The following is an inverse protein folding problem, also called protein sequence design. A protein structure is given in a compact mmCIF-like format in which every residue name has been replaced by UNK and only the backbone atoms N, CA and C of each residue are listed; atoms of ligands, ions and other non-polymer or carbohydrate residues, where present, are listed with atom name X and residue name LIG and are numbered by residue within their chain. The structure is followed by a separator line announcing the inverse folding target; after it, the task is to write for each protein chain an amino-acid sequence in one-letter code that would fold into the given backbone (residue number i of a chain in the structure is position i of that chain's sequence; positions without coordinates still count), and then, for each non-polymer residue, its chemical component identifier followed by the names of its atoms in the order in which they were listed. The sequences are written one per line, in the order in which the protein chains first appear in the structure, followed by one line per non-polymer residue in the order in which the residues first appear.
data_IF_013784878095
#
_entry.id   IF_013784878095
#
_cell.length_a   1.000
_cell.length_b   1.000
_cell.length_c   1.000
_cell.angle_alpha   90.00
_cell.angle_beta   90.00
_cell.angle_gamma   90.00
#
_symmetry.space_group_name_H-M   'P 1'
#
loop_
_entity.id
_entity.type
_entity.pdbx_description
1 polymer ?
#
# COMPACT_ATOMS: atom_id res chain seq x y z
N UNK A 1 9.82 8.93 -17.04
CA UNK A 1 9.26 7.87 -16.74
C UNK A 1 10.65 7.08 -16.79
N UNK A 2 11.46 7.07 -17.97
CA UNK A 2 13.08 6.52 -17.90
C UNK A 2 14.06 6.66 -17.24
N UNK A 3 13.76 8.50 -17.05
CA UNK A 3 14.98 8.31 -15.71
C UNK A 3 14.18 8.13 -14.44
N UNK A 4 12.98 7.92 -13.97
CA UNK A 4 12.75 7.32 -12.72
C UNK A 4 13.01 5.79 -12.85
N UNK A 5 12.77 4.92 -13.68
CA UNK A 5 13.27 3.75 -13.64
C UNK A 5 14.45 3.47 -13.57
N UNK A 6 15.48 4.46 -13.92
CA UNK A 6 16.95 4.61 -14.21
C UNK A 6 17.21 4.76 -12.40
N UNK A 7 16.61 5.71 -11.64
CA UNK A 7 16.89 6.36 -10.80
C UNK A 7 16.56 5.26 -9.09
N UNK A 8 15.56 4.48 -9.83
CA UNK A 8 15.15 3.09 -8.74
C UNK A 8 15.91 2.03 -9.20
N UNK A 9 16.32 1.46 -10.49
CA UNK A 9 17.39 1.06 -10.39
C UNK A 9 18.70 0.99 -9.99
N UNK A 10 18.89 2.53 -9.91
CA UNK A 10 20.31 2.71 -9.46
C UNK A 10 20.40 2.51 -7.61
N UNK A 11 18.99 2.93 -6.92
CA UNK A 11 18.67 3.02 -5.58
C UNK A 11 18.53 1.40 -5.24
N UNK A 12 17.73 0.41 -6.06
CA UNK A 12 18.11 -1.17 -5.64
C UNK A 12 19.23 -2.02 -6.48
N UNK A 13 20.28 -1.04 -7.05
CA UNK A 13 20.81 -1.99 -7.88
C UNK A 13 21.96 -2.85 -7.33
N UNK A 14 22.28 -2.58 -5.95
CA UNK A 14 22.77 -3.86 -5.01
C UNK A 14 22.21 -4.87 -5.43
N UNK A 15 21.14 -4.95 -5.43
CA UNK A 15 20.17 -6.28 -5.09
C UNK A 15 19.42 -6.71 -6.07
N UNK A 16 19.53 -5.59 -7.36
CA UNK A 16 18.96 -6.22 -8.54
C UNK A 16 19.65 -6.85 -9.05
N UNK A 17 21.26 -6.26 -9.44
CA UNK A 17 22.43 -6.77 -10.08
C UNK A 17 23.45 -7.36 -9.95
N UNK A 18 23.48 -7.78 -8.14
CA UNK A 18 24.31 -8.78 -7.89
C UNK A 18 23.76 -9.78 -7.02
N UNK A 19 24.33 -10.78 -6.17
CA UNK A 19 23.85 -11.52 -5.21
C UNK A 19 23.70 -11.44 -3.73
N UNK A 20 23.66 -9.94 -3.44
CA UNK A 20 22.58 -9.56 -2.32
C UNK A 20 21.24 -9.04 -2.22
N UNK A 21 20.60 -9.40 -0.92
CA UNK A 21 19.68 -9.23 -0.56
C UNK A 21 19.33 -8.53 0.40
N UNK A 22 17.66 -8.17 0.44
CA UNK A 22 17.55 -7.56 1.29
C UNK A 22 16.75 -8.33 3.02
N UNK A 23 18.00 -8.06 4.01
CA UNK A 23 17.83 -9.11 5.02
C UNK A 23 17.26 -8.41 6.65
N UNK A 24 16.83 -7.63 6.29
CA UNK A 24 16.14 -7.33 7.70
C UNK A 24 14.68 -7.02 7.97
N UNK A 25 14.51 -6.83 9.37
CA UNK A 25 13.12 -6.77 10.26
C UNK A 25 12.41 -7.97 9.40
N UNK A 26 11.03 -7.64 9.70
CA UNK A 26 9.56 -8.18 9.44
C UNK A 26 9.80 -9.03 8.05
N UNK A 27 10.42 -8.34 7.07
CA UNK A 27 11.12 -9.35 5.51
C UNK A 27 11.46 -10.07 5.60
N UNK A 28 12.57 -10.50 6.30
CA UNK A 28 13.08 -11.72 6.67
C UNK A 28 12.34 -12.76 7.53
N UNK A 29 11.79 -11.76 8.82
CA UNK A 29 11.39 -12.85 9.64
C UNK A 29 10.08 -13.45 9.29
N UNK A 30 9.33 -12.45 8.78
CA UNK A 30 8.06 -12.19 8.41
C UNK A 30 7.83 -13.20 7.09
N UNK A 31 8.04 -12.07 5.99
CA UNK A 31 7.13 -11.86 4.30
C UNK A 31 8.20 -13.09 3.83
N UNK A 32 9.62 -13.34 3.87
CA UNK A 32 10.53 -14.08 3.60
C UNK A 32 9.95 -16.06 3.50
N UNK A 33 9.63 -16.54 4.65
CA UNK A 33 9.51 -17.66 5.13
C UNK A 33 7.92 -17.95 4.70
N UNK A 34 7.19 -17.12 4.88
CA UNK A 34 5.71 -17.22 4.27
C UNK A 34 5.48 -17.03 2.62
N UNK A 35 6.70 -16.51 2.14
CA UNK A 35 6.24 -16.05 0.77
C UNK A 35 6.94 -17.44 -0.07
N UNK A 36 7.64 -17.62 0.63
CA UNK A 36 8.74 -18.88 0.04
C UNK A 36 7.84 -20.58 0.50
N UNK A 37 7.03 -20.36 1.28
CA UNK A 37 5.51 -21.94 1.97
C UNK A 37 4.75 -21.44 0.28
N UNK A 38 4.41 -20.27 0.60
CA UNK A 38 3.50 -19.93 -0.94
C UNK A 38 4.02 -20.41 -1.81
N UNK A 39 5.33 -19.87 -2.11
CA UNK A 39 5.59 -20.53 -3.63
C UNK A 39 6.09 -22.11 -3.93
N UNK A 40 6.20 -22.68 -2.84
CA UNK A 40 6.35 -24.41 -2.68
C UNK A 40 4.94 -24.87 -2.91
N UNK A 41 4.10 -24.20 -2.01
CA UNK A 41 2.12 -24.81 -2.32
C UNK A 41 1.92 -25.06 -3.59
N UNK A 42 2.33 -23.81 -4.02
CA UNK A 42 1.53 -23.51 -5.50
C UNK A 42 2.56 -24.21 -6.39
N UNK A 43 3.99 -24.59 -6.77
CA UNK A 43 4.72 -25.05 -7.54
C UNK A 43 4.84 -26.76 -7.13
N UNK A 44 4.02 -27.00 -6.08
CA UNK A 44 3.39 -29.12 -6.24
C UNK A 44 2.07 -29.17 -6.18
N UNK A 45 1.01 -28.03 -6.91
CA UNK A 45 -0.18 -28.03 -7.56
C UNK A 45 -1.30 -27.86 -6.12
N UNK A 46 -0.93 -27.42 -5.07
CA UNK A 46 -1.66 -27.03 -3.76
C UNK A 46 -1.86 -25.23 -3.20
N UNK A 47 -2.89 -25.43 -3.08
CA UNK A 47 -3.07 -23.83 -2.57
C UNK A 47 -2.78 -23.81 -1.38
N UNK A 48 -1.88 -22.23 -1.41
CA UNK A 48 -1.39 -22.16 -0.30
C UNK A 48 -2.46 -21.50 0.65
N UNK A 49 -3.39 -22.71 2.01
CA UNK A 49 -4.38 -22.46 2.52
C UNK A 49 -3.64 -22.16 4.09
N UNK A 50 -2.72 -22.97 4.73
CA UNK A 50 -2.45 -22.97 5.93
C UNK A 50 -0.67 -23.43 5.81
N UNK A 51 -0.33 -22.58 7.53
CA UNK A 51 0.56 -22.21 7.68
C UNK A 51 0.83 -22.73 8.85
N UNK A 52 2.26 -24.21 8.63
CA UNK A 52 2.02 -25.14 10.09
C UNK A 52 3.39 -24.62 10.51
N UNK A 53 4.26 -23.70 10.52
CA UNK A 53 5.63 -23.43 10.94
C UNK A 53 5.24 -22.23 12.01
N UNK A 54 3.83 -21.86 12.16
CA UNK A 54 3.76 -20.69 13.25
C UNK A 54 2.48 -20.99 13.80
N UNK A 55 2.52 -20.55 15.37
CA UNK A 55 1.85 -20.74 16.28
C UNK A 55 1.02 -22.03 16.39
N UNK A 56 1.89 -23.45 15.80
CA UNK A 56 0.85 -24.70 15.46
C UNK A 56 -0.19 -24.49 14.12
N UNK A 57 -0.14 -23.32 13.52
CA UNK A 57 -0.98 -22.98 12.46
C UNK A 57 -1.33 -22.15 12.33
N UNK A 58 -1.61 -21.56 11.11
CA UNK A 58 -2.43 -20.02 10.80
C UNK A 58 -2.91 -20.22 9.14
N UNK A 59 -3.92 -19.76 8.52
CA UNK A 59 -4.52 -19.38 7.49
C UNK A 59 -3.55 -19.02 6.56
N UNK A 60 -3.25 -19.17 6.24
CA UNK A 60 -2.07 -18.52 5.14
C UNK A 60 -2.45 -17.54 4.21
N UNK A 61 -3.30 -18.09 3.19
CA UNK A 61 -4.52 -17.62 2.44
C UNK A 61 -5.38 -16.45 3.16
N UNK A 62 -5.84 -16.32 4.28
CA UNK A 62 -6.57 -15.80 4.65
C UNK A 62 -6.09 -14.41 5.52
N UNK A 63 -4.91 -14.77 5.97
CA UNK A 63 -3.67 -13.65 6.40
C UNK A 63 -3.56 -12.81 4.83
N UNK A 64 -4.33 -11.10 4.77
CA UNK A 64 -4.22 -10.47 3.53
C UNK A 64 -2.30 -9.73 4.41
N UNK A 65 -2.04 -9.63 5.23
CA UNK A 65 -1.06 -9.13 5.54
C UNK A 65 0.74 -9.72 4.55
N UNK A 66 0.12 -11.35 4.63
CA UNK A 66 1.50 -11.90 2.88
C UNK A 66 1.05 -11.79 1.82
N UNK A 67 -0.13 -10.75 1.44
CA UNK A 67 -0.02 -10.31 -0.31
C UNK A 67 -1.06 -11.85 -0.89
N UNK A 68 -1.21 -12.70 -0.33
CA UNK A 68 -1.29 -14.27 -0.97
C UNK A 68 -1.68 -14.41 -2.51
N UNK A 69 -2.56 -13.58 -2.87
CA UNK A 69 -3.56 -12.90 -4.34
C UNK A 69 -3.01 -11.79 -4.97
N UNK A 70 -2.19 -10.81 -4.33
CA UNK A 70 -1.23 -9.96 -5.09
C UNK A 70 -0.77 -10.22 -6.69
N UNK A 71 -0.86 -9.18 -7.24
CA UNK A 71 -0.25 -9.54 -8.94
C UNK A 71 1.05 -10.04 -8.56
N UNK A 72 2.14 -9.22 -8.25
CA UNK A 72 3.50 -9.57 -7.97
C UNK A 72 3.85 -10.41 -6.84
N UNK A 73 2.88 -11.58 -6.55
CA UNK A 73 3.37 -12.83 -5.94
C UNK A 73 3.89 -13.81 -7.33
N UNK A 74 3.13 -13.37 -8.57
CA UNK A 74 3.57 -14.09 -9.40
C UNK A 74 5.55 -14.27 -9.64
N UNK A 75 5.80 -13.14 -9.84
CA UNK A 75 7.43 -13.02 -9.63
C UNK A 75 7.80 -14.35 -8.85
N UNK A 76 7.73 -14.36 -7.84
CA UNK A 76 7.99 -15.64 -6.76
C UNK A 76 8.13 -16.96 -7.17
N UNK A 77 7.26 -17.07 -8.32
CA UNK A 77 7.38 -18.34 -9.32
C UNK A 77 7.93 -18.76 -10.34
N UNK A 78 8.52 -17.54 -10.82
CA UNK A 78 9.56 -17.43 -11.97
C UNK A 78 11.15 -17.51 -11.79
N UNK A 79 11.60 -16.45 -10.35
CA UNK A 79 12.65 -16.01 -10.35
C UNK A 79 12.74 -16.34 -8.43
N UNK A 80 14.03 -17.20 -8.21
CA UNK A 80 14.45 -16.98 -6.75
C UNK A 80 13.82 -15.96 -5.85
N UNK A 81 13.29 -16.10 -4.88
CA UNK A 81 12.52 -15.44 -4.31
C UNK A 81 13.16 -14.11 -3.63
N UNK A 82 14.47 -14.54 -2.83
CA UNK A 82 15.38 -13.33 -2.85
C UNK A 82 15.25 -12.16 -4.09
N UNK A 83 15.54 -12.81 -5.30
CA UNK A 83 15.39 -11.58 -6.66
C UNK A 83 14.45 -11.39 -6.89
N UNK A 84 12.78 -11.76 -6.30
CA UNK A 84 11.60 -11.79 -6.97
C UNK A 84 11.12 -10.89 -5.90
N UNK A 85 11.34 -10.40 -4.56
CA UNK A 85 11.03 -9.70 -3.85
C UNK A 85 11.88 -8.49 -3.61
N UNK A 86 13.04 -8.64 -3.95
CA UNK A 86 13.77 -7.30 -4.20
C UNK A 86 13.90 -6.67 -5.79
N UNK A 87 12.84 -7.52 -6.69
CA UNK A 87 12.05 -6.92 -7.70
C UNK A 87 10.51 -6.13 -7.62
N UNK A 88 10.00 -6.82 -6.71
CA UNK A 88 8.83 -6.58 -6.20
C UNK A 88 8.73 -4.70 -5.53
N UNK A 89 9.97 -4.72 -4.59
CA UNK A 89 9.96 -3.83 -4.12
C UNK A 89 10.21 -2.49 -4.83
N UNK A 90 11.37 -2.79 -5.64
CA UNK A 90 11.88 -2.00 -6.77
C UNK A 90 10.38 -1.24 -7.80
N UNK A 91 9.88 -2.28 -8.57
CA UNK A 91 8.28 -2.02 -9.01
C UNK A 91 7.86 -1.03 -8.01
N UNK A 92 7.62 -1.43 -6.80
CA UNK A 92 6.87 -0.77 -5.80
C UNK A 92 6.56 0.60 -6.18
N UNK A 93 8.73 1.10 -5.79
CA UNK A 93 9.08 2.11 -5.39
C UNK A 93 9.09 3.03 -6.62
N UNK A 94 9.14 2.55 -8.02
CA UNK A 94 9.05 3.08 -9.32
C UNK A 94 7.49 3.46 -9.64
N UNK A 95 6.31 2.33 -9.66
CA UNK A 95 4.54 2.58 -9.47
C UNK A 95 4.46 3.73 -8.13
N UNK A 96 4.86 3.86 -7.04
CA UNK A 96 4.69 5.25 -6.34
C UNK A 96 4.90 6.58 -6.78
N UNK A 97 6.38 6.41 -7.33
CA UNK A 97 7.20 7.62 -8.15
C UNK A 97 5.90 8.32 -9.55
N UNK A 98 5.82 6.81 -10.04
CA UNK A 98 4.99 7.24 -12.03
C UNK A 98 3.56 7.79 -11.34
N UNK A 99 2.84 6.95 -10.28
CA UNK A 99 1.88 7.79 -10.03
C UNK A 99 1.89 8.67 -9.05
N UNK A 100 2.76 9.55 -8.66
CA UNK A 100 2.59 10.52 -8.69
C UNK A 100 3.28 11.32 -9.23
N UNK A 101 4.02 11.60 -10.39
CA UNK A 101 4.34 12.17 -11.27
C UNK A 101 2.88 12.49 -11.45
N UNK A 102 2.27 11.68 -12.43
CA UNK A 102 0.85 11.39 -12.83
C UNK A 102 0.05 12.43 -12.12
N UNK A 103 -0.25 12.29 -10.97
CA UNK A 103 -1.15 13.13 -9.99
C UNK A 103 -0.20 14.19 -10.37
N UNK A 104 0.37 14.74 -9.70
CA UNK A 104 0.86 15.90 -10.03
C UNK A 104 0.84 16.77 -11.36
N UNK A 105 1.26 15.95 -12.11
CA UNK A 105 0.50 16.55 -13.98
C UNK A 105 -0.77 16.46 -14.13
N UNK A 106 -1.66 15.83 -13.35
CA UNK A 106 -2.91 16.44 -13.72
C UNK A 106 -3.56 17.39 -12.60
N UNK A 107 -2.76 17.97 -11.51
CA UNK A 107 -2.78 18.52 -10.98
C UNK A 107 -2.65 20.11 -11.44
N UNK A 108 -1.89 19.83 -13.02
CA UNK A 108 -1.21 21.06 -13.64
C UNK A 108 0.21 21.28 -13.67
N UNK A 109 0.92 21.04 -12.56
CA UNK A 109 2.26 21.39 -12.64
C UNK A 109 2.92 21.17 -13.38
N UNK A 110 3.62 21.69 -14.09
CA UNK A 110 4.94 21.67 -14.90
C UNK A 110 5.85 20.12 -14.83
N UNK A 111 6.33 19.56 -15.58
CA UNK A 111 7.01 18.41 -15.83
C UNK A 111 8.23 18.21 -15.17
N UNK A 112 9.17 19.38 -14.72
CA UNK A 112 10.24 19.27 -13.74
C UNK A 112 9.70 19.40 -12.42
N UNK A 113 8.91 20.00 -11.60
CA UNK A 113 8.04 20.32 -10.32
C UNK A 113 7.78 18.84 -10.12
N UNK A 114 6.74 18.80 -11.12
CA UNK A 114 6.34 17.23 -10.90
C UNK A 114 7.09 15.49 -10.69
N UNK A 115 8.34 15.75 -11.92
CA UNK A 115 9.14 14.96 -11.37
C UNK A 115 9.85 14.83 -10.07
N UNK A 116 9.92 15.99 -9.73
CA UNK A 116 11.05 16.27 -8.64
C UNK A 116 10.20 15.58 -7.27
N UNK A 117 8.51 16.32 -7.46
CA UNK A 117 7.94 15.45 -6.25
C UNK A 117 7.96 14.51 -6.20
N UNK A 118 7.87 13.69 -7.75
CA UNK A 118 7.60 12.16 -7.59
C UNK A 118 9.65 11.16 -6.92
N UNK A 119 10.42 11.96 -7.17
CA UNK A 119 11.62 11.40 -6.93
C UNK A 119 11.60 11.77 -5.64
N UNK A 120 11.29 13.18 -5.08
CA UNK A 120 11.43 13.13 -3.45
C UNK A 120 10.59 12.08 -2.59
N UNK A 121 9.03 11.96 -3.37
CA UNK A 121 8.33 11.01 -2.67
C UNK A 121 9.23 9.49 -2.27
N UNK A 122 9.06 9.07 -3.56
CA UNK A 122 9.66 7.66 -3.73
C UNK A 122 10.55 7.34 -3.44
N UNK A 123 11.49 8.19 -3.08
CA UNK A 123 12.60 7.80 -2.45
C UNK A 123 13.35 8.53 -1.18
N UNK A 124 12.00 8.89 -0.34
CA UNK A 124 12.13 9.78 1.38
C UNK A 124 12.38 8.53 1.86
N UNK A 125 12.80 9.28 3.17
CA UNK A 125 13.25 8.33 4.18
C UNK A 125 12.32 7.40 5.08
N UNK A 126 10.95 7.69 4.84
CA UNK A 126 10.05 7.10 5.01
C UNK A 126 9.90 5.81 4.33
N UNK A 127 9.84 5.91 3.33
CA UNK A 127 10.35 4.58 2.02
C UNK A 127 11.07 4.21 2.15
N UNK A 128 12.32 4.76 2.46
CA UNK A 128 13.54 3.25 3.01
C UNK A 128 12.83 2.59 4.22
N UNK A 129 13.06 2.96 4.98
CA UNK A 129 12.52 2.49 6.38
C UNK A 129 11.40 1.12 6.26
N UNK A 130 10.32 1.70 5.56
CA UNK A 130 9.30 0.89 4.95
C UNK A 130 9.60 -0.50 4.25
N UNK A 131 11.18 -0.36 3.68
CA UNK A 131 11.07 -1.49 2.54
C UNK A 131 11.34 -2.95 3.38
N UNK A 132 11.07 -2.67 4.54
CA UNK A 132 11.09 -4.36 5.85
C UNK A 132 9.94 -5.17 5.26
N UNK A 133 8.78 -3.91 4.91
CA UNK A 133 7.07 -4.49 5.29
C UNK A 133 6.77 -4.11 4.08
N UNK A 134 6.85 -5.69 2.62
CA UNK A 134 6.30 -5.46 1.31
C UNK A 134 4.95 -5.09 1.06
N UNK A 135 3.85 -5.59 2.33
CA UNK A 135 2.68 -5.47 2.16
C UNK A 135 2.00 -3.61 1.98
N UNK A 136 3.35 -2.75 2.82
CA UNK A 136 2.59 -1.37 3.66
C UNK A 136 3.45 -1.03 2.09
N UNK A 137 4.38 -1.56 1.41
CA UNK A 137 4.60 -0.53 0.63
C UNK A 137 4.20 -0.86 -0.38
N UNK A 138 3.67 -1.94 -0.96
CA UNK A 138 3.14 -2.48 -2.00
C UNK A 138 1.40 -1.50 -2.13
N UNK A 139 0.47 -1.63 -1.00
CA UNK A 139 -0.39 -0.72 -0.60
C UNK A 139 -0.01 1.01 -0.80
N UNK A 140 1.19 1.75 -0.22
CA UNK A 140 1.63 2.58 -0.66
C UNK A 140 1.80 2.79 -1.66
N UNK A 141 2.21 2.61 -2.55
CA UNK A 141 2.28 2.68 -3.77
C UNK A 141 1.08 3.22 -4.90
N UNK A 142 0.05 2.65 -4.63
CA UNK A 142 -0.96 2.86 -4.85
C UNK A 142 -1.59 4.25 -4.35
N UNK A 143 -1.07 5.08 -3.66
CA UNK A 143 -1.95 6.14 -3.07
C UNK A 143 -1.92 7.47 -3.86
N UNK A 144 -1.11 7.90 -4.74
CA UNK A 144 -1.14 8.58 -5.15
C UNK A 144 -1.89 8.55 -6.62
N UNK A 145 -2.27 7.58 -6.63
CA UNK A 145 -3.30 6.72 -8.29
C UNK A 145 -4.39 6.93 -7.55
N UNK A 146 -4.81 7.06 -6.79
CA UNK A 146 -6.11 6.92 -5.82
C UNK A 146 -6.48 8.69 -5.73
N UNK A 147 -5.32 9.63 -5.54
CA UNK A 147 -5.74 10.97 -5.36
C UNK A 147 -5.93 11.14 -6.78
N UNK A 148 -4.90 10.90 -8.01
CA UNK A 148 -5.02 10.97 -9.37
C UNK A 148 -6.95 10.58 -9.93
N UNK A 149 -7.51 9.41 -9.20
CA UNK A 149 -8.79 8.91 -9.64
C UNK A 149 -9.62 9.91 -8.81
N UNK A 150 -9.19 10.36 -8.09
CA UNK A 150 -10.25 11.82 -7.17
C UNK A 150 -10.40 12.60 -8.21
N UNK A 151 -9.33 13.28 -8.31
CA UNK A 151 -8.99 14.15 -9.61
C UNK A 151 -9.97 14.03 -10.50
N UNK A 152 -10.63 12.85 -11.05
CA UNK A 152 -11.70 12.37 -12.03
C UNK A 152 -12.68 12.65 -11.99
N UNK A 153 -13.02 12.59 -10.32
CA UNK A 153 -14.40 12.40 -10.29
C UNK A 153 -15.26 14.11 -10.35
N UNK A 154 -16.05 14.66 -10.66
CA UNK A 154 -16.65 16.13 -10.57
C UNK A 154 -15.93 17.11 -11.95
N UNK A 155 -15.78 18.30 -11.45
CA UNK A 155 -15.42 19.04 -12.26
C UNK A 155 -13.69 19.43 -11.53
N UNK A 156 -13.27 19.53 -12.77
CA UNK A 156 -13.30 20.03 -14.39
C UNK A 156 -13.33 18.85 -15.02
N UNK A 157 -12.83 17.44 -14.38
CA UNK A 157 -12.70 16.17 -15.64
C UNK A 157 -13.42 15.31 -15.70
N UNK A 158 -14.68 15.40 -14.56
CA UNK A 158 -15.84 15.16 -14.80
C UNK A 158 -16.23 13.17 -15.77
N UNK A 159 -15.23 12.31 -15.41
CA UNK A 159 -15.35 10.90 -15.77
C UNK A 159 -16.13 10.33 -14.78
N UNK A 160 -17.12 9.51 -15.76
CA UNK A 160 -18.00 8.64 -15.23
C UNK A 160 -17.43 7.58 -14.73
N UNK A 161 -16.47 7.12 -15.21
CA UNK A 161 -15.26 6.43 -15.05
C UNK A 161 -14.79 6.58 -13.50
N UNK A 162 -14.96 7.64 -12.81
CA UNK A 162 -14.22 7.75 -11.55
C UNK A 162 -14.70 6.86 -10.53
N UNK A 163 -15.53 5.93 -10.41
CA UNK A 163 -15.89 4.76 -9.41
C UNK A 163 -15.31 3.66 -10.18
N UNK A 164 -14.82 3.67 -11.09
CA UNK A 164 -14.37 1.87 -11.17
C UNK A 164 -12.78 2.39 -11.14
N UNK A 165 -12.39 3.20 -11.31
CA UNK A 165 -10.98 3.22 -10.79
C UNK A 165 -10.79 3.18 -9.65
N UNK A 166 -11.61 4.14 -8.56
CA UNK A 166 -11.57 4.09 -7.33
C UNK A 166 -12.01 2.49 -6.80
N UNK A 167 -12.28 1.78 -7.53
CA UNK A 167 -12.60 0.38 -6.52
C UNK A 167 -11.76 -0.61 -7.35
N UNK A 168 -11.47 -0.22 -8.50
CA UNK A 168 -9.98 -1.36 -9.14
C UNK A 168 -8.71 -0.50 -8.23
N UNK A 169 -8.39 0.39 -7.82
CA UNK A 169 -6.97 0.92 -7.28
C UNK A 169 -7.39 0.41 -5.60
N UNK A 170 -8.80 0.88 -4.65
CA UNK A 170 -8.92 -0.20 -4.17
C UNK A 170 -8.78 -1.67 -3.78
N UNK A 171 -9.17 -2.03 -4.36
CA UNK A 171 -8.88 -3.38 -4.73
C UNK A 171 -7.65 -4.64 -4.51
N UNK A 172 -6.92 -3.43 -5.37
CA UNK A 172 -5.36 -3.72 -5.26
C UNK A 172 -4.69 -3.37 -4.57
N UNK A 173 -5.58 -2.45 -3.32
CA UNK A 173 -4.94 -2.07 -1.78
C UNK A 173 -5.62 -3.02 -1.20
N UNK A 174 -6.54 -3.66 -1.21
CA UNK A 174 -6.80 -4.88 -0.57
C UNK A 174 -6.42 -6.35 -0.45
N UNK A 175 -5.61 -6.24 -1.88
CA UNK A 175 -4.90 -7.36 -2.09
C UNK A 175 -3.70 -7.45 -1.75
N UNK A 176 -2.86 -6.30 -1.73
CA UNK A 176 -1.75 -5.58 -1.04
C UNK A 176 -1.32 -5.86 0.15
N UNK A 177 -2.41 -6.40 1.16
CA UNK A 177 -2.70 -6.58 2.50
C UNK A 177 -2.92 -5.58 3.49
N UNK A 178 -1.90 -4.62 3.03
CA UNK A 178 -1.82 -3.61 4.58
C UNK A 178 -2.76 -2.85 4.88
N UNK A 179 -3.94 -3.31 5.37
CA UNK A 179 -5.43 -2.89 5.62
C UNK A 179 -5.39 -1.33 6.77
N UNK A 180 -4.35 -1.33 7.28
CA UNK A 180 -4.20 0.02 8.25
C UNK A 180 -3.80 1.09 6.88
N UNK A 181 -2.66 0.76 6.15
CA UNK A 181 -2.64 1.93 4.88
C UNK A 181 -3.87 1.91 4.06
N UNK A 182 -4.32 0.96 3.78
CA UNK A 182 -5.67 1.35 2.91
C UNK A 182 -6.91 2.29 3.61
N UNK A 183 -7.29 2.20 5.18
CA UNK A 183 -7.90 2.89 5.64
C UNK A 183 -6.95 4.23 5.77
N UNK A 184 -5.97 4.26 6.13
CA UNK A 184 -5.50 6.00 6.06
C UNK A 184 -5.43 6.16 4.37
N UNK A 185 -5.27 5.56 3.28
CA UNK A 185 -4.76 6.23 2.22
C UNK A 185 -6.78 6.65 1.61
N UNK A 186 -7.47 5.70 2.41
CA UNK A 186 -8.88 5.85 1.76
C UNK A 186 -9.50 7.16 2.46
N UNK A 187 -9.38 7.20 3.82
CA UNK A 187 -9.61 8.67 4.45
C UNK A 187 -9.10 9.70 3.91
N UNK A 188 -7.65 9.90 3.66
CA UNK A 188 -7.01 10.64 3.06
C UNK A 188 -7.65 11.12 1.82
N UNK A 189 -7.75 10.39 0.87
CA UNK A 189 -8.56 10.70 -0.96
C UNK A 189 -9.72 11.05 -0.66
N UNK A 190 -10.43 10.23 0.38
CA UNK A 190 -12.07 10.92 0.60
C UNK A 190 -11.84 12.58 1.00
N UNK A 191 -11.03 12.66 2.20
CA UNK A 191 -10.99 13.99 2.35
C UNK A 191 -10.57 14.89 1.19
N UNK A 192 -9.52 14.51 0.82
CA UNK A 192 -9.13 15.50 -0.64
C UNK A 192 -10.41 15.87 -1.10
N UNK A 193 -11.14 14.61 -1.61
CA UNK A 193 -12.32 14.85 -2.64
C UNK A 193 -13.20 15.73 -2.06
N UNK A 194 -13.87 15.38 -0.87
CA UNK A 194 -14.62 16.30 -0.20
C UNK A 194 -13.92 18.17 -0.69
N UNK A 195 -12.74 17.87 0.28
CA UNK A 195 -12.42 19.54 0.11
C UNK A 195 -12.28 20.32 -0.87
N UNK A 196 -11.88 19.52 -2.13
CA UNK A 196 -11.90 19.90 -3.36
C UNK A 196 -13.32 19.93 -4.23
N UNK A 197 -14.22 19.30 -3.98
CA UNK A 197 -15.60 19.54 -4.57
C UNK A 197 -16.04 20.73 -3.46
N UNK A 198 -15.81 20.94 -2.33
CA UNK A 198 -16.62 21.74 -1.50
C UNK A 198 -15.99 23.53 -1.98
N UNK A 199 -14.87 23.71 -3.10
CA UNK A 199 -14.45 24.55 -3.13
C UNK A 199 -14.75 25.03 -4.63
N UNK A 200 -15.72 24.27 -5.43
CA UNK A 200 -16.41 24.09 -6.47
C UNK A 200 -17.59 25.43 -6.48
N UNK A 201 -18.09 26.59 -5.55
CA UNK A 201 -18.75 27.14 -5.19
C UNK A 201 -20.60 26.46 -6.16
N UNK A 202 -20.82 26.91 -6.97
CA UNK A 202 -22.38 26.55 -7.16
C UNK A 202 -22.35 25.08 -7.68
N UNK A 203 -21.14 24.69 -7.80
CA UNK A 203 -21.16 23.01 -7.99
C UNK A 203 -20.52 22.05 -7.67
N UNK A 204 -21.18 22.71 -5.69
CA UNK A 204 -20.04 22.24 -4.55
C UNK A 204 -21.13 20.72 -4.11
N UNK A 205 -22.59 21.09 -4.28
CA UNK A 205 -23.45 19.92 -3.98
C UNK A 205 -22.76 18.78 -4.72
N UNK A 206 -23.28 18.94 -5.93
CA UNK A 206 -23.05 17.44 -6.58
C UNK A 206 -22.19 17.26 -6.94
N UNK A 207 -20.62 18.20 -6.80
CA UNK A 207 -19.21 17.15 -6.71
C UNK A 207 -19.33 16.78 -5.41
N UNK A 208 -19.98 16.92 -4.51
CA UNK A 208 -19.79 16.23 -2.87
C UNK A 208 -20.41 14.79 -3.36
N UNK A 209 -21.50 14.73 -4.16
CA UNK A 209 -22.24 13.52 -3.80
C UNK A 209 -21.99 13.10 -5.46
N UNK A 210 -21.03 13.64 -5.99
CA UNK A 210 -19.98 12.95 -6.82
C UNK A 210 -18.97 12.06 -5.98
N UNK A 211 -18.46 12.50 -5.40
CA UNK A 211 -17.14 11.81 -4.24
C UNK A 211 -18.31 11.07 -3.45
N UNK A 212 -18.76 10.97 -2.59
CA UNK A 212 -19.55 10.30 -2.09
C UNK A 212 -20.12 8.77 -3.11
N UNK A 213 -20.35 9.20 -4.06
CA UNK A 213 -20.95 7.87 -4.97
C UNK A 213 -20.11 7.47 -5.62
N UNK A 214 -18.80 7.76 -5.77
CA UNK A 214 -17.99 7.13 -6.54
C UNK A 214 -17.20 6.01 -5.16
N UNK A 215 -17.09 6.41 -3.90
CA UNK A 215 -15.80 5.86 -3.31
C UNK A 215 -17.24 4.58 -2.65
N UNK A 216 -18.68 5.21 -2.24
CA UNK A 216 -19.26 3.92 -2.10
C UNK A 216 -19.66 2.83 -3.36
N UNK A 217 -19.59 3.58 -4.38
CA UNK A 217 -19.39 2.47 -5.51
C UNK A 217 -18.23 1.70 -6.13
N UNK A 218 -17.27 2.55 -5.66
CA UNK A 218 -15.70 2.18 -5.67
C UNK A 218 -15.12 1.33 -4.73
N UNK A 219 -16.02 1.52 -3.53
CA UNK A 219 -15.49 0.50 -2.22
C UNK A 219 -16.47 -0.98 -2.35
N UNK A 220 -18.10 -0.89 -2.63
CA UNK A 220 -18.72 -2.04 -3.00
C UNK A 220 -17.95 -3.09 -4.39
N UNK A 221 -17.48 -2.38 -5.43
CA UNK A 221 -16.69 -3.14 -6.43
C UNK A 221 -15.56 -3.60 -5.89
N UNK A 222 -14.47 -2.98 -4.75
CA UNK A 222 -13.36 -3.21 -4.44
C UNK A 222 -13.19 -4.43 -3.64
N UNK A 223 -14.79 -4.65 -2.30
CA UNK A 223 -15.17 -5.88 -1.82
C UNK A 223 -15.62 -7.11 -2.91
N UNK A 224 -16.36 -6.43 -3.85
CA UNK A 224 -16.57 -7.56 -4.78
C UNK A 224 -15.51 -8.52 -5.55
N UNK A 225 -14.70 -7.51 -5.84
CA UNK A 225 -13.60 -8.30 -6.33
C UNK A 225 -12.53 -8.96 -5.76
N UNK A 226 -12.33 -8.31 -4.29
CA UNK A 226 -11.45 -8.97 -3.23
C UNK A 226 -12.10 -9.69 -2.33
N UNK A 227 -13.53 -9.90 -2.30
CA UNK A 227 -14.11 -11.12 -1.54
C UNK A 227 -13.68 -12.31 -1.54
N UNK A 228 -12.63 -12.72 -2.10
CA UNK A 228 -11.66 -13.96 -2.16
C UNK A 228 -10.77 -13.79 -1.15
N UNK A 229 -10.40 -12.69 -0.92
CA UNK A 229 -9.33 -12.29 0.39
C UNK A 229 -10.04 -11.86 1.64
N UNK A 230 -11.44 -10.79 1.30
CA UNK A 230 -11.83 -10.25 2.63
C UNK A 230 -13.03 -11.13 3.18
N UNK A 231 -13.27 -12.23 2.84
CA UNK A 231 -14.45 -13.17 3.68
C UNK A 231 -13.42 -13.80 3.99
N UNK A 232 -12.39 -14.85 3.58
CA UNK A 232 -11.45 -15.41 4.43
C UNK A 232 -10.44 -14.45 6.10
N UNK A 233 -10.18 -13.10 5.42
CA UNK A 233 -10.24 -12.80 6.70
C UNK A 233 -10.81 -12.44 7.51
N UNK A 234 -11.98 -11.57 6.97
CA UNK A 234 -13.05 -11.51 8.32
C UNK A 234 -13.48 -12.30 9.05
N UNK A 235 -12.97 -13.79 8.77
CA UNK A 235 -13.13 -15.52 9.39
C UNK A 235 -12.43 -15.23 10.42
N UNK A 236 -10.73 -15.03 9.37
CA UNK A 236 -9.59 -14.89 10.55
C UNK A 236 -9.90 -14.43 11.70
N UNK A 237 -10.26 -12.72 11.46
CA UNK A 237 -10.86 -11.87 12.59
C UNK A 237 -11.15 -12.45 13.90
N UNK A 238 -12.24 -13.03 13.73
CA UNK A 238 -13.20 -13.94 14.49
C UNK A 238 -12.87 -14.61 15.19
N UNK A 239 -11.67 -15.43 14.62
CA UNK A 239 -10.48 -16.35 15.52
C UNK A 239 -9.54 -15.87 16.40
N UNK A 240 -9.32 -14.42 16.19
CA UNK A 240 -8.14 -13.83 16.64
C UNK A 240 -8.20 -13.36 18.06
N UNK A 241 -7.07 -13.07 18.72
CA UNK A 241 -7.26 -12.44 20.47
C UNK A 241 -7.74 -11.31 20.37
N UNK A 242 -7.65 -10.39 19.00
CA UNK A 242 -8.27 -9.08 19.21
C UNK A 242 -10.11 -9.34 18.55
N UNK A 243 -10.86 -10.11 18.43
CA UNK A 243 -12.26 -10.45 17.89
C UNK A 243 -12.86 -9.64 19.17
N UNK A 244 -12.89 -9.62 20.65
CA UNK A 244 -13.33 -9.31 21.64
C UNK A 244 -12.59 -7.74 21.76
N UNK A 245 -12.32 -7.12 20.83
CA UNK A 245 -11.39 -5.42 21.06
C UNK A 245 -10.73 -5.45 22.35
N UNK A 246 -9.66 -4.71 22.13
CA UNK A 246 -8.71 -4.56 23.35
C UNK A 246 -8.68 -3.18 24.02
N UNK A 247 -10.12 -2.51 23.92
CA UNK A 247 -10.27 -1.44 24.36
C UNK A 247 -9.42 -0.33 24.04
N UNK A 248 -9.33 0.97 24.97
CA UNK A 248 -8.72 2.02 24.73
C UNK A 248 -7.27 2.32 25.26
N UNK A 249 -6.98 1.56 26.31
CA UNK A 249 -5.66 1.14 26.61
C UNK A 249 -4.73 0.41 25.56
N UNK A 250 -5.21 -0.64 24.98
CA UNK A 250 -4.27 -1.42 24.29
C UNK A 250 -4.15 -0.28 23.00
N UNK A 251 -5.62 0.34 22.20
CA UNK A 251 -5.10 1.38 21.28
C UNK A 251 -3.81 2.69 21.45
N UNK A 252 -4.14 2.53 22.71
CA UNK A 252 -2.97 3.89 23.45
C UNK A 252 -1.55 3.32 23.57
N UNK A 253 -1.37 2.04 23.83
CA UNK A 253 0.19 1.41 23.76
C UNK A 253 0.77 2.11 23.59
N UNK A 254 0.98 2.56 21.81
CA UNK A 254 2.19 3.57 21.13
C UNK A 254 1.71 4.65 20.62
N UNK A 255 0.68 5.48 21.68
CA UNK A 255 0.69 6.68 21.34
C UNK A 255 1.59 7.83 21.50
N UNK A 256 1.97 8.42 20.50
CA UNK A 256 3.13 9.28 20.19
C UNK A 256 2.73 10.36 21.66
N UNK A 257 3.57 10.40 22.79
CA UNK A 257 3.58 11.29 23.92
C UNK A 257 3.81 12.29 23.45
N UNK A 258 3.42 13.80 23.89
CA UNK A 258 3.23 15.08 22.96
C UNK A 258 5.09 15.39 23.41
N UNK A 259 5.58 15.16 24.43
CA UNK A 259 7.08 15.56 24.68
C UNK A 259 7.54 14.79 23.55
N UNK A 260 7.52 13.96 22.77
CA UNK A 260 8.18 13.13 21.49
C UNK A 260 8.31 14.17 20.02
N UNK A 261 6.85 14.98 20.20
CA UNK A 261 6.82 15.43 19.33
C UNK A 261 8.22 16.48 18.51
N UNK A 262 9.00 17.47 19.36
CA UNK A 262 10.07 17.79 18.95
C UNK A 262 11.23 17.15 18.32
N UNK A 263 10.91 15.49 18.24
CA UNK A 263 11.82 14.87 17.97
C UNK A 263 11.75 14.65 15.88
N UNK A 264 10.62 15.19 15.84
CA UNK A 264 10.05 15.62 14.12
C UNK A 264 11.00 16.41 13.99
N UNK A 265 11.81 16.92 14.27
CA UNK A 265 13.20 18.28 14.74
C UNK A 265 14.21 17.82 14.38
N UNK A 266 14.71 16.93 15.55
CA UNK A 266 15.56 16.21 16.03
C UNK A 266 15.53 15.15 16.25
N UNK A 267 15.80 13.77 15.11
CA UNK A 267 15.10 12.59 15.53
C UNK A 267 16.28 11.93 17.34
N UNK A 268 17.30 12.80 17.52
CA UNK A 268 18.12 11.83 18.68
C UNK A 268 17.83 13.16 19.82
N UNK A 269 16.94 13.83 19.75
CA UNK A 269 16.46 14.73 21.10
C UNK A 269 16.41 14.48 22.37
N UNK A 270 16.53 13.11 22.25
CA UNK A 270 16.14 12.26 24.12
C UNK A 270 17.27 11.21 24.00
N UNK A 271 18.07 11.22 23.10
CA UNK A 271 19.47 10.45 22.33
C UNK A 271 18.39 9.25 22.04
N UNK A 272 19.51 8.25 21.43
CA UNK A 272 19.37 6.85 20.66
C UNK A 272 19.15 5.70 21.60
N UNK A 273 17.88 5.37 21.26
CA UNK A 273 18.40 4.00 21.70
C UNK A 273 19.55 2.81 21.35
N UNK A 274 21.13 3.18 21.80
CA UNK A 274 21.75 2.06 21.25
C UNK A 274 22.25 1.20 23.03
#
# INVERSE_FOLDING_TARGET
MLVLAGLTALFFGRVLFTEQALYWGDLLLTFYPAHDLWKRSILEGHLPLWNPYVFNGLPLLADAEYSPLYPSMLLNLILPLHRALALDLALHVFLLGAFTYAFLRQKGLAAGPSFLGAVTWAVSGFVAVRLTQPSLLRTLAWVPLLLWAVERIGAPFKDRRAPLYVGLILAAQIFAGHLQTLLISMLLAFAYGIWRAAGEGKQSRKSLLAVVSAFSMGGLLALALAAVQVLPGAELVQHSDRSGGKGIQFAATFALPLRQVPMLLSPRLFGSPD
#
